data_IF_383470798164
#
_entry.id   IF_383470798164
#
_cell.length_a   1.000
_cell.length_b   1.000
_cell.length_c   1.000
_cell.angle_alpha   90.00
_cell.angle_beta   90.00
_cell.angle_gamma   90.00
#
_symmetry.space_group_name_H-M   'P 1'
#
loop_
_entity.id
_entity.type
_entity.pdbx_description
1 polymer ?
#
# COMPACT_ATOMS: atom_id res chain seq x y z
N UNK A 1 5.38 8.07 -1.20
CA UNK A 1 6.53 8.11 -2.24
C UNK A 1 5.14 7.12 -3.22
N UNK A 2 5.43 7.35 -4.31
CA UNK A 2 4.71 6.78 -5.58
C UNK A 2 5.64 5.42 -6.05
N UNK A 3 5.47 4.28 -6.82
CA UNK A 3 5.89 4.20 -7.84
C UNK A 3 5.54 3.38 -8.94
N UNK A 4 5.63 3.60 -9.73
CA UNK A 4 5.10 3.81 -11.19
C UNK A 4 5.86 2.13 -11.56
N UNK A 5 5.20 0.95 -11.12
CA UNK A 5 5.80 -0.18 -11.78
C UNK A 5 5.94 -0.39 -12.97
N UNK A 6 5.41 0.09 -14.23
CA UNK A 6 5.43 -0.14 -15.83
C UNK A 6 6.47 0.59 -15.85
N UNK A 7 7.22 1.56 -15.54
CA UNK A 7 8.53 2.46 -15.32
C UNK A 7 9.72 1.85 -15.25
N UNK A 8 9.67 0.61 -14.38
CA UNK A 8 10.81 0.21 -13.54
C UNK A 8 11.32 -1.28 -14.61
N UNK A 9 12.86 -1.79 -14.64
CA UNK A 9 13.50 -1.97 -15.40
C UNK A 9 13.07 -3.35 -15.16
N UNK A 10 12.77 -3.65 -13.19
CA UNK A 10 12.57 -4.89 -12.70
C UNK A 10 10.74 -5.19 -12.75
N UNK A 11 10.20 -4.16 -13.04
CA UNK A 11 8.73 -4.17 -13.04
C UNK A 11 7.99 -5.36 -12.92
N UNK A 12 8.03 -6.06 -13.80
CA UNK A 12 7.16 -7.50 -14.26
C UNK A 12 7.81 -8.51 -12.71
N UNK A 13 8.79 -8.25 -12.43
CA UNK A 13 9.40 -9.07 -10.91
C UNK A 13 8.20 -8.63 -9.84
N UNK A 14 8.57 -7.40 -9.90
CA UNK A 14 7.80 -6.39 -8.26
C UNK A 14 6.32 -6.48 -8.33
N UNK A 15 5.50 -6.39 -9.64
CA UNK A 15 4.29 -6.66 -9.94
C UNK A 15 3.57 -8.18 -9.26
N UNK A 16 4.55 -9.04 -9.34
CA UNK A 16 4.33 -10.49 -8.57
C UNK A 16 4.44 -10.59 -6.73
N UNK A 17 5.09 -9.52 -7.12
CA UNK A 17 5.25 -9.71 -5.12
C UNK A 17 4.55 -9.75 -4.29
N UNK A 18 3.40 -8.24 -4.73
CA UNK A 18 2.10 -8.66 -3.47
C UNK A 18 1.50 -9.72 -3.35
N UNK A 19 1.50 -9.93 -4.63
CA UNK A 19 0.82 -11.83 -4.54
C UNK A 19 1.16 -12.54 -3.81
N UNK A 20 2.49 -12.43 -3.50
CA UNK A 20 3.16 -13.83 -2.40
C UNK A 20 3.17 -13.30 -1.34
N UNK A 21 2.62 -12.28 -1.15
CA UNK A 21 2.38 -11.31 0.23
C UNK A 21 0.54 -11.18 0.81
N UNK A 22 0.19 -12.05 -0.07
CA UNK A 22 -1.54 -12.27 0.21
C UNK A 22 -2.51 -11.34 -0.57
N UNK A 23 -1.90 -10.19 -1.40
CA UNK A 23 -2.42 -8.91 -2.21
C UNK A 23 -3.47 -9.68 -3.41
N UNK A 24 -4.50 -9.91 -3.63
CA UNK A 24 -5.34 -10.30 -4.53
C UNK A 24 -5.38 -9.47 -5.82
N UNK A 25 -4.62 -8.46 -5.26
CA UNK A 25 -4.76 -7.25 -6.78
C UNK A 25 -3.51 -6.65 -6.37
N UNK A 26 -2.75 -7.16 -7.33
CA UNK A 26 -1.23 -6.86 -6.79
C UNK A 26 -0.95 -5.40 -7.92
N UNK A 27 -1.14 -4.61 -8.40
CA UNK A 27 -1.01 -3.43 -8.97
C UNK A 27 -2.28 -2.30 -8.20
N UNK A 28 -1.64 -1.34 -7.42
CA UNK A 28 -1.83 -0.26 -6.27
C UNK A 28 -2.15 -1.15 -5.05
N UNK A 29 -1.36 -1.92 -4.72
CA UNK A 29 -0.64 -2.44 -3.62
C UNK A 29 -0.02 -1.25 -2.51
N UNK A 30 -0.57 -1.22 -1.55
CA UNK A 30 -0.32 -0.21 -0.54
C UNK A 30 -0.02 -0.73 0.92
N UNK A 31 1.39 -0.05 0.95
CA UNK A 31 2.37 -0.33 2.71
C UNK A 31 2.10 0.76 3.05
N UNK A 32 2.24 0.55 4.33
CA UNK A 32 2.16 1.49 5.46
C UNK A 32 2.85 0.77 6.66
N UNK A 33 4.27 1.92 6.51
CA UNK A 33 5.13 1.87 7.76
C UNK A 33 6.04 0.34 7.31
N UNK A 34 6.05 0.01 5.82
CA UNK A 34 7.03 -1.01 5.72
C UNK A 34 6.09 -2.40 5.22
N UNK A 35 4.73 -2.51 5.65
CA UNK A 35 4.17 -3.71 5.80
C UNK A 35 2.40 -3.66 5.00
N UNK A 36 2.68 -4.43 3.85
CA UNK A 36 1.91 -4.47 3.03
C UNK A 36 0.07 -4.32 4.17
N UNK A 37 -0.57 -3.85 3.55
CA UNK A 37 -2.25 -3.63 4.33
C UNK A 37 -2.73 -3.66 2.66
N UNK A 38 -2.83 -3.85 1.64
CA UNK A 38 -3.58 -4.68 0.47
C UNK A 38 -3.67 -3.58 -0.50
N UNK A 39 -4.15 -3.87 -1.31
CA UNK A 39 -5.02 -2.95 -2.11
C UNK A 39 -6.18 -1.86 -2.16
N UNK A 40 -5.70 -0.65 -3.03
CA UNK A 40 -6.83 0.15 -2.87
C UNK A 40 -7.88 -0.16 -2.37
N UNK A 41 -8.73 -0.73 -3.08
CA UNK A 41 -10.34 -1.66 -2.61
C UNK A 41 -9.91 -1.47 -0.55
N UNK A 42 -9.15 -2.02 -0.36
CA UNK A 42 -9.28 -2.79 0.97
C UNK A 42 -8.65 -1.53 1.92
N UNK A 43 -8.10 -0.72 1.21
CA UNK A 43 -7.78 0.62 2.16
C UNK A 43 -8.83 1.72 1.97
N UNK A 44 -9.68 1.76 1.11
CA UNK A 44 -11.18 2.60 1.34
C UNK A 44 -11.64 1.51 2.40
N UNK A 45 -11.97 0.66 2.53
CA UNK A 45 -12.61 -0.08 3.53
C UNK A 45 -11.96 0.24 4.63
N UNK A 46 -10.90 0.15 4.91
CA UNK A 46 -9.88 1.10 6.33
C UNK A 46 -10.77 2.65 6.67
N UNK A 47 -10.20 3.12 4.94
CA UNK A 47 -11.38 4.68 5.33
C UNK A 47 -12.81 4.95 5.99
N UNK A 48 -13.81 4.06 5.10
CA UNK A 48 -14.90 3.92 6.05
C UNK A 48 -14.84 3.62 7.54
N UNK A 49 -14.53 2.76 7.55
CA UNK A 49 -13.87 1.77 9.08
C UNK A 49 -14.03 3.17 9.85
N UNK A 50 -13.12 3.58 9.80
CA UNK A 50 -12.10 4.92 10.36
C UNK A 50 -11.08 4.37 10.96
N UNK A 51 -10.60 3.13 10.48
CA UNK A 51 -9.29 2.41 11.38
C UNK A 51 -8.12 3.18 10.68
N UNK A 52 -8.60 3.29 9.10
CA UNK A 52 -7.05 4.10 8.26
C UNK A 52 -6.38 4.97 9.27
N UNK A 53 -6.85 6.22 9.63
CA UNK A 53 -6.59 6.90 10.39
C UNK A 53 -5.70 6.98 11.45
N UNK A 54 -5.99 5.82 12.66
CA UNK A 54 -5.37 5.47 13.22
C UNK A 54 -3.76 4.63 12.81
N UNK A 55 -3.85 3.45 12.15
CA UNK A 55 -3.03 3.34 11.25
C UNK A 55 -1.69 4.62 10.17
N UNK A 56 -2.01 5.91 9.64
CA UNK A 56 -0.74 6.34 9.49
C UNK A 56 -0.77 7.38 10.96
N UNK A 57 -1.11 7.61 11.84
CA UNK A 57 -1.40 8.48 12.60
C UNK A 57 0.37 8.16 13.61
N UNK A 58 1.13 7.14 13.69
CA UNK A 58 2.45 6.86 13.98
C UNK A 58 3.31 7.72 13.20
N UNK A 59 3.28 7.88 11.67
CA UNK A 59 3.91 7.99 10.71
C UNK A 59 3.81 9.74 10.38
N UNK A 60 2.70 9.98 10.97
CA UNK A 60 2.53 11.97 10.51
C UNK A 60 3.32 12.11 11.68
N UNK A 61 4.33 12.25 11.50
CA UNK A 61 5.31 13.51 12.18
C UNK A 61 5.04 14.85 11.98
N UNK A 62 4.47 15.19 13.23
CA UNK A 62 3.90 16.56 13.28
C UNK A 62 4.70 17.93 12.68
N UNK A 63 3.97 18.25 11.25
CA UNK A 63 4.26 19.03 10.70
C UNK A 63 4.26 20.42 11.65
N UNK A 64 5.18 20.85 12.33
CA UNK A 64 5.48 21.94 13.05
C UNK A 64 6.11 22.46 12.06
#
# INVERSE_FOLDING_TARGET
MTHEIDQDPEGRVMEKAPTRLGCNVPVAAIFIGGRLVGSMNEVMSLHLSGVLIPLLKPYQTLSN
#
